data_IF_039715759770
#
_entry.id   IF_039715759770
#
_cell.length_a   1.000
_cell.length_b   1.000
_cell.length_c   1.000
_cell.angle_alpha   90.00
_cell.angle_beta   90.00
_cell.angle_gamma   90.00
#
_symmetry.space_group_name_H-M   'P 1'
#
loop_
_entity.id
_entity.type
_entity.pdbx_description
1 polymer ?
#
# COMPACT_ATOMS: atom_id res chain seq x y z
N UNK A 1 11.07 -39.96 19.85
CA UNK A 1 10.36 -39.22 20.82
C UNK A 1 11.36 -38.32 21.64
N UNK A 2 11.42 -36.80 22.44
CA UNK A 2 10.56 -35.80 21.24
C UNK A 2 11.81 -34.22 21.58
N UNK A 3 11.89 -34.04 20.57
CA UNK A 3 10.95 -32.65 20.23
C UNK A 3 10.86 -31.77 21.32
N UNK A 4 11.06 -30.52 21.01
CA UNK A 4 10.76 -29.51 22.54
C UNK A 4 11.77 -28.85 23.04
N UNK A 5 12.68 -28.44 22.91
CA UNK A 5 13.46 -27.75 23.45
C UNK A 5 14.49 -26.44 22.58
N UNK A 6 13.72 -25.95 21.78
CA UNK A 6 14.63 -25.43 20.58
C UNK A 6 13.41 -24.21 19.82
N UNK A 7 12.71 -23.49 20.79
CA UNK A 7 12.27 -22.04 20.53
C UNK A 7 12.25 -21.11 21.14
N UNK A 8 13.00 -20.70 21.45
CA UNK A 8 13.19 -19.38 22.88
C UNK A 8 14.07 -18.05 22.32
N UNK A 9 14.68 -18.26 21.10
CA UNK A 9 15.57 -17.26 21.50
C UNK A 9 16.36 -16.92 20.05
N UNK A 10 15.23 -16.11 18.96
CA UNK A 10 15.68 -15.72 17.55
C UNK A 10 14.49 -14.72 18.06
N UNK A 11 13.94 -13.76 18.85
CA UNK A 11 13.21 -12.15 18.25
C UNK A 11 14.01 -11.63 18.70
N UNK A 12 15.58 -11.12 18.04
CA UNK A 12 15.60 -9.80 18.02
C UNK A 12 16.92 -9.63 16.90
N UNK A 13 16.33 -9.31 15.65
CA UNK A 13 17.01 -8.86 14.23
C UNK A 13 16.35 -8.07 13.77
N UNK A 14 16.82 -6.80 14.15
CA UNK A 14 16.34 -5.15 12.90
C UNK A 14 15.95 -5.75 11.72
N UNK A 15 15.31 -5.19 11.43
CA UNK A 15 14.69 -5.30 10.04
C UNK A 15 15.59 -3.89 9.19
N UNK A 16 16.69 -4.18 9.37
CA UNK A 16 17.62 -3.37 8.76
C UNK A 16 17.08 -3.49 6.77
N UNK A 17 16.19 -2.46 6.16
CA UNK A 17 16.21 -2.41 5.16
C UNK A 17 17.01 -2.22 3.99
N UNK A 18 17.99 -3.55 4.29
CA UNK A 18 19.40 -3.36 3.13
C UNK A 18 18.82 -2.91 1.54
N UNK A 19 19.35 -1.80 1.19
CA UNK A 19 19.56 -1.19 -0.12
C UNK A 19 20.73 -2.55 -0.43
N UNK A 20 19.92 -2.96 -1.73
CA UNK A 20 21.05 -3.55 -2.27
C UNK A 20 20.06 -4.20 -3.82
N UNK A 21 20.58 -3.78 -4.45
CA UNK A 21 20.18 -4.66 -6.36
C UNK A 21 19.30 -3.87 -6.52
N UNK A 22 19.46 -3.11 -7.58
CA UNK A 22 18.78 -2.68 -8.72
C UNK A 22 18.71 -3.77 -9.91
N UNK A 23 17.66 -4.52 -10.27
CA UNK A 23 18.16 -5.68 -10.83
C UNK A 23 18.33 -4.97 -12.06
N UNK A 24 18.93 -4.89 -13.61
CA UNK A 24 19.36 -4.89 -14.42
C UNK A 24 18.34 -6.01 -15.50
N UNK A 25 17.25 -5.47 -16.09
CA UNK A 25 16.10 -5.75 -17.11
C UNK A 25 17.18 -6.81 -17.73
N UNK A 26 16.41 -8.13 -18.07
CA UNK A 26 16.52 -8.92 -19.44
C UNK A 26 14.88 -9.06 -20.27
N UNK A 27 15.09 -8.28 -22.08
CA UNK A 27 14.19 -8.73 -22.66
C UNK A 27 14.22 -9.81 -23.35
N UNK A 28 14.58 -10.91 -22.74
CA UNK A 28 14.05 -12.15 -23.23
C UNK A 28 13.13 -13.20 -22.29
N UNK A 29 12.75 -12.89 -20.80
CA UNK A 29 11.93 -13.42 -20.36
C UNK A 29 11.09 -13.09 -20.22
N UNK A 30 10.03 -12.42 -21.56
CA UNK A 30 8.66 -12.57 -21.85
C UNK A 30 7.71 -13.98 -21.80
N UNK A 31 6.99 -13.88 -20.44
CA UNK A 31 6.16 -14.99 -20.55
C UNK A 31 4.99 -14.64 -20.62
N UNK A 32 4.14 -14.95 -21.30
CA UNK A 32 2.86 -14.93 -21.37
C UNK A 32 1.89 -14.30 -21.46
N UNK A 33 0.77 -13.88 -22.37
CA UNK A 33 -0.31 -13.33 -22.46
C UNK A 33 -1.46 -13.38 -22.12
N UNK A 34 -1.46 -13.34 -21.12
CA UNK A 34 -2.80 -13.32 -20.21
C UNK A 34 -3.34 -11.58 -19.86
N UNK A 35 -4.50 -11.24 -19.64
CA UNK A 35 -4.73 -9.74 -19.76
C UNK A 35 -4.47 -9.10 -18.41
N UNK A 36 -3.06 -8.84 -18.55
CA UNK A 36 -2.08 -8.18 -17.75
C UNK A 36 -2.82 -7.13 -17.02
N UNK A 37 -4.09 -6.19 -17.55
CA UNK A 37 -4.85 -5.09 -17.21
C UNK A 37 -5.42 -5.25 -15.66
N UNK A 38 -6.24 -6.47 -16.28
CA UNK A 38 -7.39 -6.94 -15.48
C UNK A 38 -7.18 -7.30 -14.09
N UNK A 39 -5.91 -8.09 -14.16
CA UNK A 39 -5.22 -8.76 -13.00
C UNK A 39 -5.01 -7.45 -12.05
N UNK A 40 -4.47 -6.69 -12.97
CA UNK A 40 -3.91 -5.30 -11.96
C UNK A 40 -4.53 -4.72 -10.72
N UNK A 41 -6.01 -4.55 -12.06
CA UNK A 41 -6.95 -4.04 -11.42
C UNK A 41 -7.63 -4.62 -10.63
N UNK A 42 -7.27 -6.01 -10.18
CA UNK A 42 -8.20 -6.86 -9.31
C UNK A 42 -7.45 -6.64 -8.04
N UNK A 43 -6.01 -6.87 -8.04
CA UNK A 43 -5.03 -6.90 -6.99
C UNK A 43 -5.11 -5.15 -6.38
N UNK A 44 -5.45 -4.08 -6.95
CA UNK A 44 -5.52 -3.20 -5.99
C UNK A 44 -7.06 -3.00 -5.80
N UNK A 45 -7.98 -3.68 -6.19
CA UNK A 45 -9.13 -3.54 -5.92
C UNK A 45 -9.36 -4.35 -4.55
N UNK A 46 -8.53 -5.67 -4.05
CA UNK A 46 -8.06 -5.89 -3.31
C UNK A 46 -7.69 -5.54 -2.08
N UNK A 47 -6.43 -4.99 -2.60
CA UNK A 47 -5.97 -3.98 -1.22
C UNK A 47 -6.69 -2.69 -0.76
N UNK A 48 -7.53 -2.37 -1.63
CA UNK A 48 -8.05 -1.11 -1.28
C UNK A 48 -9.54 -1.59 -0.20
N UNK A 49 -9.60 -2.65 -0.45
CA UNK A 49 -10.69 -3.55 0.40
C UNK A 49 -10.21 -4.07 1.51
N UNK A 50 -9.12 -4.61 1.43
CA UNK A 50 -8.70 -4.72 2.81
C UNK A 50 -8.46 -3.94 3.61
N UNK A 51 -7.81 -3.21 2.85
CA UNK A 51 -7.05 -1.23 3.91
C UNK A 51 -8.62 -0.72 4.31
N UNK A 52 -9.91 -0.91 3.57
CA UNK A 52 -11.11 -0.31 3.99
C UNK A 52 -11.69 -0.84 5.20
N UNK A 53 -11.46 -2.33 5.37
CA UNK A 53 -11.96 -3.06 6.22
C UNK A 53 -10.99 -3.41 7.49
N UNK A 54 -9.76 -3.01 7.33
CA UNK A 54 -8.94 -2.53 8.88
C UNK A 54 -9.43 -1.13 9.08
N UNK A 55 -9.98 -0.24 8.41
CA UNK A 55 -10.59 1.16 9.02
C UNK A 55 -11.69 0.95 9.53
N UNK A 56 -12.73 -0.07 9.05
CA UNK A 56 -13.86 -0.32 9.95
C UNK A 56 -14.37 -0.97 11.38
N UNK A 57 -12.43 -1.78 11.08
CA UNK A 57 -12.91 -2.10 12.98
C UNK A 57 -12.34 -1.02 13.56
N UNK A 58 -11.66 -0.10 13.12
CA UNK A 58 -11.73 0.96 14.05
C UNK A 58 -12.97 1.93 14.28
N UNK A 59 -14.15 1.97 13.46
CA UNK A 59 -15.42 2.45 13.70
C UNK A 59 -16.33 1.81 14.55
N UNK A 60 -15.65 0.54 14.52
CA UNK A 60 -17.15 -0.68 15.34
C UNK A 60 -16.15 -1.26 16.58
N UNK A 61 -15.45 -0.48 17.13
CA UNK A 61 -14.26 -1.08 18.44
C UNK A 61 -14.35 0.34 18.81
N UNK A 62 -15.31 -0.62 20.21
CA UNK A 62 -15.52 0.87 21.54
C UNK A 62 -14.13 1.00 22.64
N UNK A 63 -13.03 0.33 21.72
CA UNK A 63 -11.20 0.37 22.53
C UNK A 63 -11.04 1.32 22.30
N UNK A 64 -9.53 1.08 22.40
CA UNK A 64 -8.12 2.15 22.56
C UNK A 64 -8.13 2.38 20.79
N UNK A 65 -8.72 3.81 20.63
CA UNK A 65 -8.30 4.16 19.48
C UNK A 65 -7.04 4.19 18.96
N UNK A 66 -6.11 4.89 19.95
CA UNK A 66 -4.37 4.80 19.60
C UNK A 66 -4.26 3.54 18.75
N UNK A 67 -4.84 2.28 19.72
CA UNK A 67 -4.44 0.64 19.14
C UNK A 67 -4.27 0.30 18.27
N UNK A 68 -5.80 0.65 17.92
CA UNK A 68 -6.75 -0.03 16.62
C UNK A 68 -6.19 1.00 15.72
N UNK A 69 -6.30 1.79 15.83
CA UNK A 69 -5.42 2.25 14.54
C UNK A 69 -3.87 2.19 14.43
N UNK A 70 -2.78 1.76 15.13
CA UNK A 70 -2.03 1.22 14.66
C UNK A 70 -2.20 0.04 14.34
N UNK A 71 -2.75 -1.16 14.73
CA UNK A 71 -3.24 -2.12 13.90
C UNK A 71 -3.89 -1.84 12.68
N UNK A 72 -4.43 -0.96 12.29
CA UNK A 72 -5.11 -0.83 10.98
C UNK A 72 -3.70 0.03 10.13
N UNK A 73 -3.04 0.78 10.15
CA UNK A 73 -1.85 1.41 10.11
C UNK A 73 -0.80 0.04 9.48
N UNK A 74 -0.79 -0.97 10.52
CA UNK A 74 0.08 -1.88 9.90
C UNK A 74 -0.15 -2.63 9.03
N UNK A 75 -1.30 -3.34 8.80
CA UNK A 75 -2.43 -4.19 8.21
C UNK A 75 -2.17 -2.93 6.66
N UNK A 76 -2.41 -2.04 6.79
CA UNK A 76 -2.91 -1.03 5.42
C UNK A 76 -1.46 -1.32 4.90
N UNK A 77 -0.38 -0.94 5.75
CA UNK A 77 1.25 -0.89 5.53
C UNK A 77 1.36 -2.00 4.59
N UNK A 78 1.50 -3.19 5.18
CA UNK A 78 1.56 -4.66 4.65
C UNK A 78 1.10 -4.81 3.10
N UNK A 79 -0.22 -4.21 2.98
CA UNK A 79 -1.15 -4.43 1.89
C UNK A 79 -0.07 -3.75 0.84
N UNK A 80 -0.28 -2.93 1.28
CA UNK A 80 0.44 -1.57 -0.33
C UNK A 80 1.77 -1.84 -0.02
N UNK A 81 2.81 -2.61 0.94
CA UNK A 81 4.11 -3.12 0.28
C UNK A 81 4.13 -4.31 -0.83
N UNK A 82 3.06 -5.26 -0.18
CA UNK A 82 2.69 -6.67 -1.07
C UNK A 82 2.15 -5.92 -2.11
N UNK A 83 1.46 -5.64 -2.31
CA UNK A 83 0.72 -4.64 -3.93
C UNK A 83 1.96 -3.66 -4.79
N UNK A 84 3.09 -2.79 -3.73
CA UNK A 84 4.09 -2.52 -4.89
C UNK A 84 4.74 -3.58 -5.33
N UNK A 85 5.15 -4.80 -4.96
CA UNK A 85 6.45 -5.87 -4.69
C UNK A 85 5.47 -6.78 -5.98
N UNK A 86 4.15 -7.01 -5.68
CA UNK A 86 3.50 -7.75 -7.17
C UNK A 86 3.49 -7.00 -8.24
N UNK A 87 3.12 -5.92 -8.12
CA UNK A 87 3.29 -4.54 -9.49
C UNK A 87 4.69 -4.64 -10.27
N UNK A 88 6.03 -4.92 -8.97
CA UNK A 88 7.28 -4.47 -9.90
C UNK A 88 7.30 -5.83 -11.26
N UNK A 89 6.76 -6.72 -11.28
CA UNK A 89 6.84 -7.44 -12.21
C UNK A 89 6.19 -6.85 -13.53
N UNK A 90 5.45 -5.48 -13.87
CA UNK A 90 4.51 -5.48 -14.81
C UNK A 90 5.49 -3.78 -14.63
N UNK A 91 6.60 -3.92 -16.28
CA UNK A 91 6.94 -2.94 -16.88
C UNK A 91 5.96 -1.85 -16.92
N UNK A 92 6.22 -0.25 -16.96
CA UNK A 92 5.28 0.72 -17.22
C UNK A 92 4.16 0.88 -18.19
N UNK A 93 5.24 0.58 -19.20
CA UNK A 93 4.58 0.41 -20.59
C UNK A 93 3.34 -0.52 -20.97
N UNK A 94 3.33 -1.68 -20.43
CA UNK A 94 2.25 -2.81 -20.12
C UNK A 94 0.86 -2.05 -19.52
N UNK A 95 1.02 -1.09 -18.19
CA UNK A 95 0.47 -0.61 -17.39
C UNK A 95 -0.48 0.72 -18.74
N UNK A 96 -1.66 0.56 -18.07
CA UNK A 96 -3.08 1.48 -18.90
C UNK A 96 -2.81 3.01 -17.96
N UNK A 97 -2.91 4.48 -18.47
CA UNK A 97 -3.00 5.57 -17.44
C UNK A 97 -3.25 5.53 -16.07
N UNK A 98 -4.37 4.95 -15.90
CA UNK A 98 -5.18 4.82 -14.64
C UNK A 98 -4.24 3.64 -13.89
N UNK A 99 -4.25 2.84 -14.20
CA UNK A 99 -3.00 1.70 -13.64
C UNK A 99 -1.54 2.43 -12.89
N UNK A 100 -1.00 3.05 -13.85
CA UNK A 100 -0.01 4.15 -13.43
C UNK A 100 0.19 5.26 -12.42
N UNK A 101 -1.27 5.85 -12.60
CA UNK A 101 -1.53 6.80 -11.52
C UNK A 101 -1.92 6.17 -10.52
N UNK A 102 -2.88 4.75 -10.31
CA UNK A 102 -2.78 4.59 -8.75
C UNK A 102 -1.35 3.53 -8.24
N UNK A 103 -0.43 3.05 -9.31
CA UNK A 103 0.71 2.87 -8.43
C UNK A 103 1.57 4.05 -7.94
N UNK A 104 1.46 5.38 -8.67
CA UNK A 104 1.91 6.41 -8.11
C UNK A 104 1.68 7.14 -6.60
N UNK A 105 0.08 6.31 -6.31
CA UNK A 105 -0.40 7.53 -5.34
C UNK A 105 -0.05 6.12 -4.17
N UNK A 106 -0.82 4.66 -4.59
CA UNK A 106 0.21 3.69 -3.47
C UNK A 106 1.76 3.67 -2.75
N UNK A 107 2.45 4.16 -3.83
CA UNK A 107 3.73 4.45 -3.39
C UNK A 107 3.92 5.63 -2.66
N UNK A 108 3.34 6.45 -2.95
CA UNK A 108 3.38 7.97 -2.21
C UNK A 108 2.58 7.76 -0.41
N UNK A 109 1.43 6.85 -0.41
CA UNK A 109 0.87 6.47 0.60
C UNK A 109 1.83 5.91 1.49
N UNK A 110 2.74 4.93 1.21
CA UNK A 110 4.04 4.12 1.79
C UNK A 110 4.57 5.22 2.21
N UNK A 111 5.32 6.10 1.97
CA UNK A 111 6.17 7.07 1.69
C UNK A 111 5.50 7.90 2.96
N UNK A 112 3.75 8.26 2.67
CA UNK A 112 3.43 9.38 4.02
C UNK A 112 3.50 8.33 5.57
N UNK A 113 2.96 7.40 5.21
CA UNK A 113 3.15 6.23 6.04
C UNK A 113 4.18 6.29 6.93
N UNK A 114 5.47 5.93 6.18
CA UNK A 114 6.94 5.76 6.45
C UNK A 114 7.29 7.39 7.13
N UNK A 115 7.09 8.02 7.13
CA UNK A 115 7.01 9.55 7.30
C UNK A 115 6.31 9.81 8.63
N UNK A 116 5.09 9.57 8.68
CA UNK A 116 3.99 9.46 10.00
C UNK A 116 4.00 7.92 10.71
N UNK A 117 5.11 7.67 11.23
CA UNK A 117 5.19 6.02 11.83
C UNK A 117 3.95 6.58 13.46
N UNK A 118 2.90 5.26 13.00
CA UNK A 118 2.17 5.41 14.60
C UNK A 118 2.29 3.47 15.03
N UNK A 119 3.38 2.60 14.33
CA UNK A 119 3.57 1.82 15.23
C UNK A 119 3.47 1.39 15.90
N UNK A 120 4.44 2.18 17.18
CA UNK A 120 4.53 2.01 18.81
C UNK A 120 4.00 2.95 19.59
N UNK A 121 2.98 3.28 19.01
CA UNK A 121 1.85 4.54 19.66
C UNK A 121 1.83 5.54 19.08
N UNK A 122 1.01 6.86 19.30
CA UNK A 122 0.27 7.51 18.67
C UNK A 122 0.17 9.06 19.21
N UNK A 123 0.78 9.97 19.00
CA UNK A 123 0.27 11.54 19.43
C UNK A 123 -1.60 11.93 18.43
N UNK A 124 -2.17 12.73 19.03
CA UNK A 124 -3.17 12.83 18.54
C UNK A 124 -3.14 13.65 16.90
N UNK A 125 -2.33 14.29 16.88
CA UNK A 125 -1.69 14.60 15.38
C UNK A 125 -1.39 13.79 14.96
N UNK A 126 -0.70 12.66 14.64
CA UNK A 126 -0.15 11.62 14.10
C UNK A 126 -1.44 11.08 13.26
N UNK A 127 -2.74 10.79 14.69
CA UNK A 127 -3.74 10.05 14.12
C UNK A 127 -4.70 10.86 12.75
N UNK A 128 -4.53 12.15 13.31
CA UNK A 128 -5.67 13.03 12.71
C UNK A 128 -4.24 12.60 11.45
N UNK A 129 -3.44 13.17 10.61
CA UNK A 129 -2.31 13.17 9.76
C UNK A 129 -2.49 11.38 9.09
N UNK A 130 -3.32 10.80 9.84
CA UNK A 130 -3.07 8.80 9.27
C UNK A 130 -4.37 8.94 8.53
N UNK A 131 -5.35 9.82 9.10
CA UNK A 131 -6.39 9.77 9.28
C UNK A 131 -6.61 10.35 7.70
N UNK A 132 -6.27 11.90 7.73
CA UNK A 132 -6.21 12.55 6.58
C UNK A 132 -5.70 12.08 5.31
N UNK A 133 -4.34 11.34 5.70
CA UNK A 133 -3.96 10.31 4.55
C UNK A 133 -4.71 9.33 4.14
N UNK A 134 -5.28 8.62 5.08
CA UNK A 134 -6.31 7.21 4.35
C UNK A 134 -7.11 8.18 3.44
N UNK A 135 -7.82 8.98 3.96
CA UNK A 135 -9.03 9.54 3.16
C UNK A 135 -8.93 9.97 1.54
N UNK A 136 -7.48 10.66 1.92
CA UNK A 136 -6.84 11.70 0.94
C UNK A 136 -6.63 9.98 -0.17
N UNK A 137 -5.86 8.92 0.25
CA UNK A 137 -5.77 8.32 -0.87
C UNK A 137 -6.71 7.37 -1.52
N UNK A 138 -7.72 7.20 -0.28
CA UNK A 138 -8.75 6.52 -0.90
C UNK A 138 -9.59 7.35 -2.08
N UNK A 139 -9.72 8.51 -1.72
CA UNK A 139 -10.55 9.51 -2.94
C UNK A 139 -9.59 9.42 -4.31
N UNK A 140 -8.04 9.24 -4.17
CA UNK A 140 -7.55 9.57 -5.54
C UNK A 140 -7.37 8.41 -6.23
N UNK A 141 -7.14 7.08 -5.49
CA UNK A 141 -7.48 5.57 -6.12
C UNK A 141 -8.93 5.43 -6.87
N UNK A 142 -9.75 6.04 -5.99
CA UNK A 142 -11.19 5.91 -6.77
C UNK A 142 -11.09 6.60 -7.65
N UNK A 143 -11.00 8.07 -7.71
CA UNK A 143 -11.07 9.13 -8.96
C UNK A 143 -9.68 8.23 -10.46
N UNK A 144 -8.81 7.80 -9.76
CA UNK A 144 -7.61 7.60 -10.82
C UNK A 144 -8.14 6.14 -11.28
N UNK A 145 -9.24 5.28 -10.65
CA UNK A 145 -9.28 4.01 -11.14
C UNK A 145 -10.57 3.89 -12.07
N UNK A 146 -11.56 4.83 -11.47
CA UNK A 146 -12.86 5.16 -12.69
C UNK A 146 -12.53 5.28 -13.43
N UNK A 147 -13.04 4.63 -14.82
CA UNK A 147 -12.88 4.20 -16.17
C UNK A 147 -13.15 5.81 -16.88
N UNK A 148 -14.14 6.74 -16.81
CA UNK A 148 -14.85 7.25 -16.91
C UNK A 148 -14.05 8.80 -16.82
N UNK A 149 -13.12 8.89 -15.88
CA UNK A 149 -12.16 9.83 -15.44
C UNK A 149 -11.53 10.38 -17.01
N UNK A 150 -11.25 11.37 -17.02
CA UNK A 150 -10.26 11.77 -17.94
C UNK A 150 -9.06 12.14 -17.52
N UNK A 151 -7.79 12.17 -18.57
CA UNK A 151 -6.51 11.98 -18.06
C UNK A 151 -6.22 13.01 -17.67
N UNK A 152 -6.90 14.48 -17.06
CA UNK A 152 -6.71 16.06 -16.60
C UNK A 152 -7.01 14.97 -15.11
N UNK A 153 -8.03 14.96 -15.11
CA UNK A 153 -8.72 14.89 -13.57
C UNK A 153 -7.72 13.83 -13.53
N UNK A 154 -7.50 12.34 -13.65
CA UNK A 154 -6.47 11.76 -13.08
C UNK A 154 -5.73 12.53 -12.54
N UNK A 155 -4.76 13.04 -13.22
CA UNK A 155 -3.70 13.95 -13.03
C UNK A 155 -3.99 14.81 -11.84
N UNK A 156 -4.84 15.57 -11.77
CA UNK A 156 -5.12 16.42 -10.82
C UNK A 156 -4.64 15.68 -9.63
N UNK A 157 -6.17 14.67 -9.53
CA UNK A 157 -6.17 13.68 -8.01
C UNK A 157 -5.00 13.54 -7.67
N UNK A 158 -4.13 12.58 -8.16
CA UNK A 158 -2.57 11.61 -8.48
C UNK A 158 -1.44 13.24 -7.70
N UNK A 159 -1.44 14.18 -8.38
CA UNK A 159 -0.91 15.94 -8.12
C UNK A 159 -1.03 16.06 -6.62
N UNK A 160 -2.35 15.77 -6.38
CA UNK A 160 -3.41 16.57 -4.98
C UNK A 160 -2.61 15.82 -4.15
N UNK A 161 -2.58 14.39 -4.40
CA UNK A 161 -2.03 13.53 -3.12
C UNK A 161 -0.81 13.36 -2.92
N UNK A 162 -0.38 13.53 -4.22
CA UNK A 162 1.68 13.52 -3.93
C UNK A 162 2.32 14.83 -3.74
N UNK A 163 1.60 15.81 -3.51
CA UNK A 163 1.82 17.36 -3.27
C UNK A 163 1.52 17.85 -2.03
N UNK A 164 0.53 17.08 -1.13
CA UNK A 164 -0.40 17.74 -0.49
C UNK A 164 0.46 17.21 1.20
#
# INVERSE_FOLDING_TARGET
MSAFAAEGEAMHEGYSIASKDIVVYDPDKRSGGVAKATIVEGLIAETVTSSKIALDVLHQSDGDTASDASAAFKVIGLELINLVEMLEGYHDAALRPKHRAARAIIVGMIAKMKANDIQNGATEEQLTQFARDAVGFFESIHICMLEETDRKKRYRYKKRFLGG
#
